data_IF_413002465418
#
_entry.id   IF_413002465418
#
_cell.length_a   1.000
_cell.length_b   1.000
_cell.length_c   1.000
_cell.angle_alpha   90.00
_cell.angle_beta   90.00
_cell.angle_gamma   90.00
#
_symmetry.space_group_name_H-M   'P 1'
#
loop_
_entity.id
_entity.type
_entity.pdbx_description
1 polymer ?
#
# COMPACT_ATOMS: atom_id res chain seq x y z
N UNK A 1 4.72 45.26 87.20
CA UNK A 1 5.21 43.83 87.02
C UNK A 1 4.69 42.75 86.69
N UNK A 2 3.38 42.78 85.80
CA UNK A 2 2.73 41.83 85.40
C UNK A 2 2.61 41.62 83.79
N UNK A 3 2.54 40.19 83.56
CA UNK A 3 2.95 39.19 82.27
C UNK A 3 1.77 39.38 81.05
N UNK A 4 2.61 39.43 80.17
CA UNK A 4 2.06 38.55 78.91
C UNK A 4 1.46 37.75 78.70
N UNK A 5 0.22 37.58 78.20
CA UNK A 5 -0.51 36.18 77.41
C UNK A 5 -0.39 36.58 76.18
N UNK A 6 0.50 35.61 75.09
CA UNK A 6 0.02 35.30 73.79
C UNK A 6 -0.78 34.06 73.90
N UNK A 7 -2.07 33.80 72.80
CA UNK A 7 -2.44 32.92 72.66
C UNK A 7 -3.44 32.84 71.66
N UNK A 8 -2.53 32.47 70.34
CA UNK A 8 -2.56 31.63 69.73
C UNK A 8 -4.09 31.55 68.62
N UNK A 9 -4.17 32.36 67.69
CA UNK A 9 -5.20 31.50 66.61
C UNK A 9 -4.61 30.49 65.74
N UNK A 10 -5.06 29.64 65.62
CA UNK A 10 -4.44 28.36 65.00
C UNK A 10 -5.49 28.01 63.86
N UNK A 11 -5.00 28.51 62.89
CA UNK A 11 -6.04 28.73 61.58
C UNK A 11 -4.95 27.55 60.74
N UNK A 12 -5.60 26.31 60.51
CA UNK A 12 -4.91 24.92 59.88
C UNK A 12 -5.59 24.90 58.31
N UNK A 13 -4.91 25.86 57.74
CA UNK A 13 -4.38 25.84 55.96
C UNK A 13 -3.96 24.23 55.78
N UNK A 14 -5.13 23.63 55.67
CA UNK A 14 -5.32 22.41 54.52
C UNK A 14 -4.54 22.75 52.80
N UNK A 15 -3.44 22.41 53.26
CA UNK A 15 -2.53 22.51 51.90
C UNK A 15 -2.62 21.46 51.52
N UNK A 16 -3.99 21.36 50.33
CA UNK A 16 -4.00 19.96 48.76
C UNK A 16 -2.87 20.40 47.85
N UNK A 17 -1.90 19.84 48.11
CA UNK A 17 -1.06 19.42 46.81
C UNK A 17 -2.41 18.30 46.29
N UNK A 18 -2.61 18.90 44.66
CA UNK A 18 -2.47 18.95 43.73
C UNK A 18 -1.75 18.20 42.96
N UNK A 19 -1.18 17.10 43.15
CA UNK A 19 -0.51 16.11 42.35
C UNK A 19 -0.70 15.83 41.05
N UNK A 20 -1.31 17.07 40.09
CA UNK A 20 -1.63 16.58 38.84
C UNK A 20 -0.57 16.27 37.65
N UNK A 21 -0.44 14.85 37.95
CA UNK A 21 0.47 13.93 36.98
C UNK A 21 0.32 14.16 35.46
N UNK A 22 -0.12 14.99 34.72
CA UNK A 22 0.02 15.28 33.39
C UNK A 22 1.34 14.44 32.58
N UNK A 23 0.76 13.20 32.28
CA UNK A 23 1.37 12.50 31.57
C UNK A 23 1.10 12.89 29.97
N UNK A 24 1.52 14.09 29.37
CA UNK A 24 1.68 13.80 27.88
C UNK A 24 1.68 12.40 27.45
N UNK A 25 0.45 12.09 27.05
CA UNK A 25 0.48 10.88 26.19
C UNK A 25 1.02 11.43 25.07
N UNK A 26 2.36 10.92 24.76
CA UNK A 26 2.84 10.63 23.38
C UNK A 26 2.06 10.19 22.27
N UNK A 27 1.44 11.07 21.86
CA UNK A 27 0.84 10.44 20.27
C UNK A 27 1.84 9.96 19.72
N UNK A 28 1.58 8.18 19.43
CA UNK A 28 2.94 7.70 18.87
C UNK A 28 3.16 8.40 17.40
N UNK A 29 4.56 8.56 17.23
CA UNK A 29 4.96 9.33 15.85
C UNK A 29 4.04 8.70 14.67
N UNK A 30 3.64 8.74 13.53
CA UNK A 30 3.34 8.14 12.71
C UNK A 30 4.11 7.14 11.88
N UNK A 31 4.02 5.66 12.03
CA UNK A 31 5.11 4.52 11.99
C UNK A 31 5.19 4.84 10.29
N UNK A 32 6.21 5.65 10.05
CA UNK A 32 7.12 5.79 8.63
C UNK A 32 7.22 4.57 7.90
N UNK A 33 6.32 3.62 6.98
CA UNK A 33 6.43 2.33 6.89
C UNK A 33 7.44 2.37 5.86
N UNK A 34 8.60 1.71 6.11
CA UNK A 34 10.21 1.36 5.94
C UNK A 34 10.05 0.97 3.99
N UNK A 35 9.02 0.31 3.52
CA UNK A 35 9.00 -0.03 2.38
C UNK A 35 7.89 0.38 1.71
N UNK A 36 7.00 1.59 2.22
CA UNK A 36 5.97 2.34 1.80
C UNK A 36 5.75 3.54 2.68
N UNK A 37 6.77 4.50 2.03
CA UNK A 37 7.26 5.61 2.77
C UNK A 37 5.90 7.04 2.23
N UNK A 38 5.52 6.91 2.97
CA UNK A 38 4.06 8.00 3.11
C UNK A 38 4.09 9.54 3.40
N UNK A 39 4.47 10.47 2.13
CA UNK A 39 4.75 11.75 2.64
C UNK A 39 4.73 12.26 1.49
N UNK A 40 3.80 13.83 1.77
CA UNK A 40 3.14 14.35 0.70
C UNK A 40 4.36 15.15 -0.04
N UNK A 41 4.12 15.13 -1.61
CA UNK A 41 5.01 15.22 -2.76
C UNK A 41 5.46 14.40 -3.24
N UNK A 42 5.75 13.48 -2.41
CA UNK A 42 5.90 11.76 -3.12
C UNK A 42 5.67 11.22 -4.66
N UNK A 43 6.55 10.92 -5.58
CA UNK A 43 5.73 10.70 -6.55
C UNK A 43 6.96 9.31 -7.20
N UNK A 44 5.69 8.57 -7.85
CA UNK A 44 6.55 7.45 -8.66
C UNK A 44 6.00 7.87 -10.09
N UNK A 45 7.23 7.59 -11.05
CA UNK A 45 6.69 6.82 -12.75
C UNK A 45 7.03 5.50 -13.04
N UNK A 46 5.68 5.04 -13.59
CA UNK A 46 6.05 3.84 -13.84
C UNK A 46 5.47 4.12 -15.51
N UNK A 47 6.67 3.21 -15.85
CA UNK A 47 6.55 2.17 -17.24
C UNK A 47 5.81 0.65 -16.96
N UNK A 48 4.76 1.00 -17.72
CA UNK A 48 3.86 0.37 -18.14
C UNK A 48 3.82 -1.22 -19.73
N UNK A 49 3.84 -2.06 -19.45
CA UNK A 49 3.44 -2.61 -20.48
C UNK A 49 2.28 -3.70 -20.10
N UNK A 50 1.06 -3.44 -21.33
CA UNK A 50 0.04 -4.04 -20.81
C UNK A 50 -0.70 -4.62 -22.41
N UNK A 51 -1.08 -6.17 -22.27
CA UNK A 51 -2.26 -6.96 -23.11
C UNK A 51 -3.57 -7.29 -22.43
N UNK A 52 -3.74 -6.95 -23.34
CA UNK A 52 -5.55 -7.05 -23.11
C UNK A 52 -6.28 -7.96 -24.23
N UNK A 53 -6.84 -9.10 -23.54
CA UNK A 53 -7.32 -10.11 -24.36
C UNK A 53 -8.95 -10.18 -24.63
N UNK A 54 -9.45 -10.09 -26.09
CA UNK A 54 -10.85 -10.00 -26.13
C UNK A 54 -11.54 -11.61 -26.69
N UNK A 55 -10.48 -12.34 -27.41
CA UNK A 55 -10.90 -13.30 -27.72
C UNK A 55 -9.52 -14.27 -28.52
N UNK A 56 -9.67 -15.36 -29.11
CA UNK A 56 -8.52 -16.59 -29.69
C UNK A 56 -7.74 -15.19 -30.60
N UNK A 57 -6.69 -15.32 -30.50
CA UNK A 57 -5.54 -14.47 -31.11
C UNK A 57 -6.39 -12.95 -31.29
N UNK A 58 -7.37 -12.76 -30.44
CA UNK A 58 -8.04 -11.33 -30.78
C UNK A 58 -7.63 -10.53 -29.25
N UNK A 59 -6.32 -9.65 -29.61
CA UNK A 59 -6.06 -8.56 -28.41
C UNK A 59 -5.14 -7.27 -28.71
N UNK A 60 -5.15 -6.60 -27.72
CA UNK A 60 -4.08 -5.07 -28.28
C UNK A 60 -3.55 -4.85 -27.13
N UNK A 61 -2.28 -4.67 -27.22
CA UNK A 61 -0.96 -4.05 -27.20
C UNK A 61 -0.67 -2.91 -26.79
N UNK A 62 -0.46 -2.59 -25.42
CA UNK A 62 -0.68 -0.66 -25.24
C UNK A 62 0.83 -0.55 -24.18
N UNK A 63 1.78 0.28 -24.48
CA UNK A 63 2.83 0.58 -23.92
C UNK A 63 2.47 2.46 -23.19
N UNK A 64 2.37 2.78 -22.28
CA UNK A 64 2.58 3.98 -21.63
C UNK A 64 2.92 4.19 -20.29
N UNK A 65 2.64 5.01 -19.54
CA UNK A 65 3.47 5.70 -18.33
C UNK A 65 2.29 5.68 -17.27
N UNK A 66 2.41 5.77 -16.13
CA UNK A 66 1.69 6.04 -14.77
C UNK A 66 2.56 7.29 -13.88
N UNK A 67 1.52 7.88 -13.12
CA UNK A 67 2.56 8.62 -12.48
C UNK A 67 1.43 8.47 -11.46
N UNK A 68 1.86 7.86 -10.43
CA UNK A 68 1.39 8.20 -9.09
C UNK A 68 2.15 9.18 -7.66
N UNK A 69 1.25 10.11 -7.29
CA UNK A 69 1.57 11.10 -6.62
C UNK A 69 0.84 11.28 -5.25
N UNK A 70 1.38 11.47 -4.21
CA UNK A 70 0.99 11.83 -2.71
C UNK A 70 0.69 13.46 -2.88
N UNK A 71 -0.57 14.04 -3.15
CA UNK A 71 -1.00 15.33 -3.37
C UNK A 71 -1.19 16.42 -1.80
N UNK A 72 -2.07 15.36 -1.03
CA UNK A 72 -2.42 15.79 0.64
C UNK A 72 -2.20 14.50 1.28
N UNK A 73 -2.16 15.11 2.74
CA UNK A 73 -2.15 14.44 3.98
C UNK A 73 -3.56 14.62 4.43
N UNK A 74 -4.57 13.63 4.58
CA UNK A 74 -5.86 14.54 5.30
C UNK A 74 -6.21 13.83 6.77
N UNK A 75 -6.85 13.85 7.49
CA UNK A 75 -7.66 13.17 8.79
C UNK A 75 -8.95 12.56 9.08
N UNK A 76 -8.58 11.05 9.34
CA UNK A 76 -9.92 10.76 9.54
C UNK A 76 -10.71 10.67 10.38
N UNK A 77 -11.96 10.14 10.30
CA UNK A 77 -12.89 9.93 11.66
C UNK A 77 -12.20 10.15 12.99
N UNK A 78 -11.12 9.15 13.18
CA UNK A 78 -10.45 8.03 14.23
C UNK A 78 -9.10 9.12 14.53
N UNK A 79 -8.77 10.20 13.76
CA UNK A 79 -7.80 10.89 14.13
C UNK A 79 -6.34 10.88 12.84
N UNK A 80 -6.51 9.64 12.46
CA UNK A 80 -5.32 9.10 11.89
C UNK A 80 -5.28 9.78 10.39
N UNK A 81 -4.02 10.18 10.16
CA UNK A 81 -3.36 10.29 8.69
C UNK A 81 -4.05 9.41 7.71
N UNK A 82 -4.66 10.01 6.36
CA UNK A 82 -4.99 9.25 5.53
C UNK A 82 -4.58 10.45 4.55
N UNK A 83 -3.43 9.81 3.46
CA UNK A 83 -2.70 10.09 2.28
C UNK A 83 -3.15 9.97 0.77
N UNK A 84 -3.66 11.12 0.10
CA UNK A 84 -4.31 11.21 -0.94
C UNK A 84 -3.47 10.58 -2.18
N UNK A 85 -3.38 10.07 -2.79
CA UNK A 85 -2.81 9.42 -4.15
C UNK A 85 -3.67 9.54 -5.42
N UNK A 86 -2.82 10.38 -6.14
CA UNK A 86 -3.30 10.86 -8.14
C UNK A 86 -2.82 10.00 -8.70
N UNK A 87 -2.91 9.31 -9.61
CA UNK A 87 -2.96 8.48 -10.69
C UNK A 87 -2.91 9.40 -11.81
N UNK A 88 -1.72 9.40 -12.65
CA UNK A 88 -1.88 10.08 -14.21
C UNK A 88 -1.38 8.91 -15.06
N UNK A 89 -1.78 9.44 -16.48
CA UNK A 89 -1.61 8.52 -17.32
C UNK A 89 -0.84 9.33 -18.41
N UNK A 90 -0.18 9.00 -19.21
CA UNK A 90 0.60 9.46 -20.44
C UNK A 90 1.22 8.54 -21.25
N UNK A 91 1.01 8.89 -22.70
CA UNK A 91 1.77 8.01 -23.40
C UNK A 91 3.10 8.47 -24.07
N UNK A 92 3.61 9.65 -23.20
CA UNK A 92 4.92 10.23 -23.93
C UNK A 92 5.48 10.94 -23.03
N UNK A 93 5.66 10.95 -21.60
CA UNK A 93 5.97 11.30 -20.53
C UNK A 93 5.78 12.97 -20.40
N UNK A 94 5.09 13.68 -21.44
CA UNK A 94 5.05 14.99 -21.85
C UNK A 94 3.51 15.18 -21.28
N UNK A 95 2.58 14.99 -21.22
CA UNK A 95 1.11 15.09 -21.43
C UNK A 95 0.55 14.11 -20.44
N UNK A 96 -0.24 14.73 -19.14
CA UNK A 96 -0.37 13.64 -18.25
C UNK A 96 -1.81 13.77 -17.93
N UNK A 97 -2.85 13.33 -17.89
CA UNK A 97 -3.79 13.29 -17.93
C UNK A 97 -4.72 12.28 -16.49
N UNK A 98 -5.08 13.06 -15.83
CA UNK A 98 -5.85 11.93 -14.53
C UNK A 98 -6.60 11.18 -15.14
N UNK A 99 -6.13 9.66 -14.11
CA UNK A 99 -6.69 8.32 -14.34
C UNK A 99 -7.91 8.03 -13.21
N UNK A 100 -7.22 8.06 -12.17
CA UNK A 100 -7.86 7.77 -10.77
C UNK A 100 -6.91 8.07 -9.31
N UNK A 101 -7.97 8.73 -8.15
CA UNK A 101 -7.24 8.72 -7.39
C UNK A 101 -7.68 7.68 -6.08
N UNK A 102 -7.05 7.52 -5.58
CA UNK A 102 -7.04 6.94 -4.32
C UNK A 102 -5.92 6.89 -3.13
N UNK A 103 -6.63 6.48 -1.87
CA UNK A 103 -6.04 6.85 -0.87
C UNK A 103 -4.88 5.60 -0.08
N UNK A 104 -3.88 6.14 0.78
CA UNK A 104 -3.14 5.21 1.46
C UNK A 104 -3.51 5.57 2.78
N UNK A 105 -3.55 4.35 3.89
CA UNK A 105 -3.19 4.94 5.39
C UNK A 105 -2.70 3.52 6.36
N UNK A 106 -1.56 4.09 7.10
CA UNK A 106 -1.61 3.03 8.19
C UNK A 106 -2.39 2.57 8.92
N UNK A 107 -3.16 1.44 9.26
CA UNK A 107 -4.10 0.72 10.16
C UNK A 107 -3.02 -0.04 11.40
N UNK A 108 -3.04 0.41 12.13
CA UNK A 108 -2.09 -0.63 13.27
C UNK A 108 -0.83 -0.55 12.44
N UNK A 109 -0.42 -1.79 11.84
CA UNK A 109 0.84 -2.33 11.18
C UNK A 109 0.19 -2.52 10.05
N UNK A 110 -0.73 -2.47 9.09
CA UNK A 110 -1.11 -2.69 7.89
C UNK A 110 -1.49 -1.37 7.00
N UNK A 111 -0.34 -1.36 5.84
CA UNK A 111 -0.47 -0.58 4.71
C UNK A 111 -2.04 -1.18 4.01
N UNK A 112 -2.55 -0.10 4.54
CA UNK A 112 -4.20 -0.13 3.49
C UNK A 112 -4.56 0.93 2.42
N UNK A 113 -4.82 0.46 1.39
CA UNK A 113 -5.43 1.34 0.16
C UNK A 113 -6.57 1.21 0.01
N UNK A 114 -7.33 2.52 -0.23
CA UNK A 114 -8.64 2.41 -0.60
C UNK A 114 -8.95 2.85 -1.91
N UNK A 115 -9.78 2.38 -2.83
CA UNK A 115 -9.55 2.51 -4.16
C UNK A 115 -11.16 1.94 -4.88
N UNK A 116 -11.89 2.55 -5.36
CA UNK A 116 -13.02 2.32 -6.16
C UNK A 116 -14.29 1.69 -4.84
N UNK A 117 -14.21 2.34 -3.63
CA UNK A 117 -15.31 1.56 -2.60
C UNK A 117 -14.70 0.06 -2.43
N UNK A 118 -13.12 -0.21 -2.39
CA UNK A 118 -12.62 -1.67 -1.92
C UNK A 118 -11.25 -1.13 -1.34
N UNK A 119 -11.36 -1.39 -0.27
CA UNK A 119 -10.03 -1.89 0.95
C UNK A 119 -9.10 -2.85 1.08
N UNK A 120 -8.07 -2.53 0.11
CA UNK A 120 -7.21 -3.57 0.58
C UNK A 120 -5.87 -3.96 0.91
N UNK A 121 -4.95 -4.83 1.87
CA UNK A 121 -4.36 -4.50 2.68
C UNK A 121 -3.45 -4.90 1.68
N UNK A 122 -2.50 -3.77 1.13
CA UNK A 122 -1.35 -3.95 0.77
C UNK A 122 0.36 -4.82 1.46
N UNK A 123 0.34 -4.38 2.04
CA UNK A 123 1.61 -5.19 3.02
C UNK A 123 1.42 -5.08 4.81
N UNK A 124 2.08 -5.64 5.84
CA UNK A 124 2.04 -5.73 7.11
C UNK A 124 3.30 -5.55 7.73
N UNK A 125 3.17 -5.01 8.45
CA UNK A 125 4.67 -4.57 9.45
C UNK A 125 4.07 -5.46 10.54
N UNK A 126 5.44 -6.03 10.92
CA UNK A 126 6.76 -5.83 10.92
C UNK A 126 6.89 -7.01 9.56
N UNK A 127 7.17 -6.44 8.31
CA UNK A 127 7.63 -7.58 7.21
C UNK A 127 8.34 -8.86 7.36
N UNK A 128 8.29 -9.57 7.72
CA UNK A 128 8.86 -11.31 7.75
C UNK A 128 8.32 -12.05 6.98
N UNK A 129 9.29 -12.61 6.15
CA UNK A 129 9.70 -14.09 5.70
C UNK A 129 8.09 -15.00 5.99
N UNK A 130 7.53 -15.42 4.58
CA UNK A 130 6.35 -16.81 4.97
C UNK A 130 4.98 -15.94 5.86
N UNK A 131 4.77 -14.39 6.23
CA UNK A 131 3.52 -14.45 6.17
C UNK A 131 2.43 -13.66 5.57
N UNK A 132 1.16 -14.09 5.89
CA UNK A 132 -0.18 -14.29 5.24
C UNK A 132 -0.99 -13.53 5.99
N UNK A 133 -1.88 -12.63 5.01
CA UNK A 133 -2.73 -11.99 5.43
C UNK A 133 -4.27 -12.18 4.36
N UNK A 134 -5.61 -11.81 4.53
CA UNK A 134 -6.32 -11.57 3.46
C UNK A 134 -6.36 -10.23 3.42
N UNK A 135 -5.85 -9.71 2.15
CA UNK A 135 -6.01 -8.77 1.28
C UNK A 135 -7.27 -7.78 1.82
N UNK A 136 -8.72 -8.61 1.49
CA UNK A 136 -9.80 -8.29 1.34
C UNK A 136 -10.59 -7.92 3.09
N UNK A 137 -9.87 -8.22 3.66
CA UNK A 137 -10.08 -8.44 5.68
C UNK A 137 -11.19 -7.38 5.48
N UNK A 138 -11.75 -6.05 4.32
CA UNK A 138 -12.30 -4.77 4.83
C UNK A 138 -13.22 -5.20 3.79
N UNK A 139 -13.33 -6.07 3.11
CA UNK A 139 -14.23 -6.03 1.59
C UNK A 139 -15.19 -7.21 2.03
N UNK A 140 -16.43 -7.35 1.43
CA UNK A 140 -17.51 -8.23 1.71
C UNK A 140 -16.68 -9.45 0.75
N UNK A 141 -16.05 -9.08 0.26
CA UNK A 141 -15.65 -10.52 -0.95
C UNK A 141 -14.75 -11.34 0.08
N UNK A 142 -14.91 -12.45 -0.72
CA UNK A 142 -14.01 -13.75 -0.75
C UNK A 142 -12.33 -13.00 -0.18
N UNK A 143 -11.72 -13.92 0.38
CA UNK A 143 -10.86 -13.83 1.17
C UNK A 143 -9.85 -14.18 0.13
N UNK A 144 -8.51 -13.32 0.34
CA UNK A 144 -7.56 -13.12 -1.31
C UNK A 144 -6.39 -13.13 -0.26
N UNK A 145 -5.22 -13.94 -0.13
CA UNK A 145 -4.47 -14.77 0.53
C UNK A 145 -3.39 -13.83 -0.50
N UNK A 146 -2.63 -13.01 0.79
CA UNK A 146 -1.49 -12.50 0.31
C UNK A 146 -0.43 -13.01 1.36
N UNK A 147 0.96 -13.50 0.14
CA UNK A 147 1.88 -13.58 1.05
C UNK A 147 2.78 -12.72 0.90
N UNK A 148 4.03 -12.57 2.24
CA UNK A 148 5.48 -12.21 2.10
C UNK A 148 6.51 -13.52 1.53
N UNK A 149 6.66 -13.55 0.23
CA UNK A 149 7.45 -14.85 -0.43
C UNK A 149 8.86 -14.23 -0.38
N UNK A 150 9.48 -13.45 -0.43
CA UNK A 150 10.67 -12.87 -0.31
C UNK A 150 11.13 -11.89 0.17
N UNK A 151 12.71 -11.55 1.19
CA UNK A 151 12.80 -10.74 1.37
C UNK A 151 14.41 -10.28 0.82
N UNK A 152 14.59 -9.03 0.59
CA UNK A 152 16.04 -9.12 -0.08
C UNK A 152 16.61 -8.38 -1.00
N UNK A 153 17.49 -8.49 -2.16
CA UNK A 153 18.04 -8.14 -2.95
C UNK A 153 16.89 -8.37 -4.26
N UNK A 154 16.27 -6.83 -5.14
CA UNK A 154 15.49 -7.12 -5.79
C UNK A 154 16.31 -6.94 -7.22
N UNK A 155 15.93 -7.61 -8.30
CA UNK A 155 16.74 -6.20 -10.04
C UNK A 155 15.73 -6.48 -10.76
N UNK A 156 15.49 -5.43 -11.19
CA UNK A 156 14.22 -4.97 -12.29
C UNK A 156 15.22 -4.11 -13.44
N UNK A 157 16.11 -4.55 -14.49
CA UNK A 157 16.52 -4.64 -15.41
C UNK A 157 18.29 -3.80 -15.07
N UNK A 158 18.89 -2.89 -15.46
CA UNK A 158 19.38 -2.72 -14.82
C UNK A 158 19.78 -1.49 -13.35
N UNK A 159 18.56 -1.92 -12.80
CA UNK A 159 18.34 -1.26 -11.78
C UNK A 159 18.41 -2.52 -10.51
N UNK A 160 19.19 -2.24 -9.42
CA UNK A 160 19.33 -2.85 -8.19
C UNK A 160 18.58 -2.40 -7.04
N UNK A 161 17.63 -2.81 -6.28
CA UNK A 161 17.48 -2.61 -5.01
C UNK A 161 17.45 -3.49 -3.83
N UNK A 162 18.68 -2.94 -3.17
CA UNK A 162 19.41 -3.91 -2.10
C UNK A 162 18.83 -4.58 -0.85
N UNK A 163 17.46 -3.52 -0.64
CA UNK A 163 16.27 -4.06 0.26
C UNK A 163 14.76 -3.89 -0.55
N UNK A 164 14.29 -4.89 -0.61
CA UNK A 164 12.91 -5.01 -1.10
C UNK A 164 12.10 -6.08 -0.33
N UNK A 165 10.84 -6.26 -0.79
CA UNK A 165 10.30 -7.46 -0.26
C UNK A 165 9.38 -7.94 -1.58
N UNK A 166 9.25 -8.98 -1.92
CA UNK A 166 7.78 -9.59 -2.96
C UNK A 166 7.10 -9.70 -2.00
N UNK A 167 5.76 -9.09 -2.17
CA UNK A 167 4.12 -9.75 -1.94
C UNK A 167 3.58 -10.49 -3.13
N UNK A 168 3.70 -11.78 -2.79
CA UNK A 168 2.59 -12.42 -4.06
C UNK A 168 1.21 -12.58 -3.63
N UNK A 169 0.19 -12.10 -4.81
CA UNK A 169 -1.15 -12.10 -4.31
C UNK A 169 -1.54 -13.63 -5.06
N UNK A 170 -1.13 -13.93 -5.98
CA UNK A 170 -1.71 -15.20 -6.40
C UNK A 170 -0.21 -15.97 -7.53
N UNK A 171 -0.37 -17.38 -7.34
CA UNK A 171 0.55 -17.80 -8.32
C UNK A 171 -0.83 -19.26 -8.28
N UNK A 172 -1.32 -19.27 -9.41
CA UNK A 172 -2.05 -20.50 -9.75
C UNK A 172 -2.50 -20.62 -11.03
N UNK A 173 -2.05 -21.68 -11.46
CA UNK A 173 -2.28 -22.18 -13.42
C UNK A 173 -2.90 -23.38 -12.96
N UNK A 174 -4.30 -23.89 -13.97
CA UNK A 174 -4.49 -24.80 -14.09
C UNK A 174 -4.66 -25.38 -14.85
N UNK A 175 -3.61 -25.23 -16.11
CA UNK A 175 -3.36 -25.18 -17.44
C UNK A 175 -4.44 -25.75 -18.50
N UNK A 176 -5.55 -25.87 -17.66
CA UNK A 176 -6.83 -26.24 -18.74
C UNK A 176 -7.53 -24.59 -18.69
N UNK A 177 -8.68 -24.02 -17.78
CA UNK A 177 -9.36 -23.05 -17.82
C UNK A 177 -8.49 -21.88 -17.21
N UNK A 178 -8.02 -21.65 -16.59
CA UNK A 178 -7.29 -19.78 -16.20
C UNK A 178 -5.96 -19.97 -15.58
N UNK A 179 -5.33 -18.60 -15.78
CA UNK A 179 -4.04 -18.64 -14.70
C UNK A 179 -4.54 -17.12 -14.04
N UNK A 180 -3.96 -17.20 -12.75
CA UNK A 180 -3.72 -15.86 -12.30
C UNK A 180 -2.21 -16.42 -11.41
N UNK A 181 -1.38 -15.22 -12.48
CA UNK A 181 0.03 -15.05 -11.31
C UNK A 181 -0.19 -13.52 -11.28
N UNK A 182 0.12 -12.73 -9.80
CA UNK A 182 0.13 -11.55 -9.44
C UNK A 182 1.08 -11.44 -8.28
N UNK A 183 1.93 -9.89 -8.40
CA UNK A 183 3.19 -10.02 -7.02
C UNK A 183 3.07 -8.64 -7.51
N UNK A 184 3.72 -7.94 -5.91
CA UNK A 184 4.43 -6.66 -6.24
C UNK A 184 5.54 -6.48 -5.19
N UNK A 185 6.57 -5.53 -5.76
CA UNK A 185 7.92 -5.67 -4.88
C UNK A 185 7.90 -4.15 -4.53
N UNK A 186 8.11 -4.24 -3.15
CA UNK A 186 8.29 -2.83 -2.57
C UNK A 186 9.85 -2.63 -1.98
N UNK A 187 10.25 -1.85 -2.37
CA UNK A 187 11.83 -1.39 -1.63
C UNK A 187 11.81 -0.25 -1.09
N UNK A 188 12.75 -0.65 0.12
CA UNK A 188 13.14 0.39 1.51
C UNK A 188 12.95 1.72 0.70
N UNK A 189 12.66 2.37 1.64
CA UNK A 189 12.79 3.90 1.21
C UNK A 189 11.98 4.53 -0.47
N UNK A 190 11.52 3.92 -0.92
CA UNK A 190 11.00 4.17 -2.32
C UNK A 190 9.87 3.80 -2.37
N UNK A 191 9.17 2.66 -1.59
CA UNK A 191 7.99 2.17 -1.84
C UNK A 191 7.76 1.32 -3.09
N UNK A 192 6.49 1.12 -4.21
CA UNK A 192 6.26 -0.08 -4.93
C UNK A 192 7.40 -0.02 -5.91
N UNK A 193 8.06 -0.64 -6.28
CA UNK A 193 8.97 -0.47 -7.67
C UNK A 193 8.77 -1.72 -8.81
N UNK A 194 7.85 -2.94 -8.85
CA UNK A 194 6.74 -3.37 -9.73
C UNK A 194 5.93 -3.85 -9.16
N UNK A 195 5.25 -3.64 -10.13
CA UNK A 195 3.88 -4.93 -9.77
C UNK A 195 3.15 -5.67 -11.06
N UNK A 196 3.31 -6.89 -11.37
CA UNK A 196 2.90 -8.00 -12.34
C UNK A 196 1.88 -8.21 -12.02
N UNK A 197 0.76 -8.87 -12.77
CA UNK A 197 -0.60 -9.12 -13.44
C UNK A 197 -0.66 -10.03 -14.35
N UNK A 198 -1.21 -10.88 -14.70
CA UNK A 198 -1.15 -12.12 -15.44
C UNK A 198 -2.61 -12.53 -14.89
N UNK A 199 -4.01 -12.29 -15.21
CA UNK A 199 -5.30 -12.96 -15.18
C UNK A 199 -5.89 -13.04 -16.44
N UNK A 200 -5.60 -14.48 -16.54
CA UNK A 200 -6.01 -14.75 -17.87
C UNK A 200 -7.66 -16.06 -18.06
N UNK A 201 -8.41 -16.00 -19.02
CA UNK A 201 -9.08 -17.16 -18.90
C UNK A 201 -8.71 -18.44 -20.44
N UNK A 202 -8.65 -19.30 -19.88
CA UNK A 202 -8.28 -20.40 -20.78
C UNK A 202 -9.59 -20.69 -21.74
N UNK A 203 -9.65 -21.37 -23.16
CA UNK A 203 -10.88 -21.39 -23.78
C UNK A 203 -10.64 -23.37 -23.59
N UNK A 204 -12.08 -23.12 -22.61
CA UNK A 204 -12.67 -24.52 -21.97
C UNK A 204 -13.82 -25.20 -23.30
N UNK A 205 -13.76 -25.28 -24.26
CA UNK A 205 -14.57 -26.09 -25.40
C UNK A 205 -13.78 -26.94 -25.49
N UNK A 206 -14.64 -28.04 -25.89
CA UNK A 206 -13.99 -29.42 -26.13
C UNK A 206 -12.87 -29.46 -27.45
N UNK A 207 -12.68 -28.45 -28.51
CA UNK A 207 -12.00 -28.25 -29.74
C UNK A 207 -10.89 -27.58 -29.31
N UNK A 208 -9.84 -27.03 -27.77
CA UNK A 208 -9.48 -26.22 -27.45
C UNK A 208 -8.67 -26.59 -26.11
N UNK A 209 -9.37 -27.47 -25.51
CA UNK A 209 -9.60 -27.93 -23.99
C UNK A 209 -7.96 -28.04 -23.60
N UNK A 210 -7.32 -27.27 -22.66
CA UNK A 210 -5.75 -28.33 -22.42
C UNK A 210 -4.73 -27.37 -23.45
N UNK A 211 -4.84 -26.46 -24.48
CA UNK A 211 -4.16 -26.09 -25.12
C UNK A 211 -3.53 -24.92 -24.59
N UNK A 212 -4.30 -24.18 -23.29
CA UNK A 212 -3.88 -23.17 -23.04
C UNK A 212 -3.93 -21.48 -24.10
N UNK A 213 -4.95 -21.54 -24.93
CA UNK A 213 -5.93 -21.07 -25.44
C UNK A 213 -6.27 -19.78 -24.93
N UNK A 214 -5.57 -18.64 -24.81
CA UNK A 214 -6.14 -17.16 -23.91
C UNK A 214 -7.65 -17.05 -24.58
N UNK A 215 -8.43 -16.52 -24.09
CA UNK A 215 -9.82 -16.09 -24.83
C UNK A 215 -10.11 -14.85 -24.08
N UNK A 216 -10.06 -14.48 -22.56
CA UNK A 216 -9.92 -13.48 -21.98
C UNK A 216 -8.66 -13.17 -21.19
N UNK A 217 -8.71 -11.70 -20.41
CA UNK A 217 -7.77 -11.21 -19.65
C UNK A 217 -7.31 -10.60 -19.62
N UNK A 218 -6.22 -9.92 -19.22
CA UNK A 218 -5.32 -8.98 -19.13
C UNK A 218 -4.01 -9.33 -18.46
N UNK A 219 -3.12 -9.04 -19.28
CA UNK A 219 -1.42 -9.34 -18.77
C UNK A 219 -1.03 -7.02 -18.39
N UNK A 220 -0.51 -7.37 -16.99
CA UNK A 220 -0.39 -5.80 -16.97
C UNK A 220 1.28 -5.77 -15.96
N UNK A 221 2.04 -5.19 -16.44
CA UNK A 221 3.55 -4.97 -15.83
C UNK A 221 4.11 -3.56 -15.58
N UNK A 222 4.05 -2.73 -14.63
CA UNK A 222 4.86 -1.82 -13.70
C UNK A 222 5.92 -2.11 -13.80
N UNK A 223 6.83 -1.19 -14.19
CA UNK A 223 8.13 -0.96 -13.69
C UNK A 223 8.68 0.20 -13.75
N UNK A 224 9.22 0.33 -12.12
CA UNK A 224 9.43 1.89 -11.80
C UNK A 224 10.61 2.65 -12.47
N UNK A 225 10.31 3.95 -13.19
CA UNK A 225 11.28 3.99 -14.00
C UNK A 225 11.72 5.54 -13.82
N UNK A 226 11.42 6.35 -12.03
CA UNK A 226 10.99 7.76 -11.72
C UNK A 226 10.50 7.51 -10.34
N UNK A 227 11.24 7.88 -9.65
CA UNK A 227 10.81 8.41 -7.92
C UNK A 227 11.29 9.50 -7.83
N UNK A 228 11.01 10.33 -6.58
CA UNK A 228 11.22 11.15 -5.81
C UNK A 228 10.05 12.19 -4.98
N UNK A 229 10.40 13.04 -4.44
CA UNK A 229 9.73 14.21 -3.42
C UNK A 229 10.19 15.74 -4.48
N UNK A 230 8.92 16.29 -4.40
CA UNK A 230 8.99 17.79 -5.10
C UNK A 230 9.45 18.33 -3.89
#
# INVERSE_FOLDING_TARGET
MHRWIQGFFLAGVVLLSISCDWTERESPEPMNPRFSPLQVGRFWVYEVEQREYFGEADFEDSHFFYRDQITEELTNAQGQPVYRVVRQRSVDRQQWDNELAYSLRMDESRLVRWMNNSQHILLIYPVQPLRQWDANLFNPTGPEIFAIERIGSHAMGERVFPSAVLVRHMEDDDFITFRDNRYEVYAENVGLVESYSEVFTYCSRSACLGQQIIQAGRFIHLKLSTHGIF
#
